data_IF_746132001178
#
_entry.id   IF_746132001178
#
_cell.length_a   1.000
_cell.length_b   1.000
_cell.length_c   1.000
_cell.angle_alpha   90.00
_cell.angle_beta   90.00
_cell.angle_gamma   90.00
#
_symmetry.space_group_name_H-M   'P 1'
#
loop_
_entity.id
_entity.type
_entity.pdbx_description
1 polymer ?
#
# COMPACT_ATOMS: atom_id res chain seq x y z
N UNK A 1 13.05 -17.27 22.03
CA UNK A 1 14.26 -16.50 22.35
C UNK A 1 14.53 -15.74 20.98
N UNK A 2 14.65 -14.58 20.98
CA UNK A 2 14.28 -13.63 19.78
C UNK A 2 16.15 -13.05 19.64
N UNK A 3 16.95 -13.81 19.21
CA UNK A 3 18.15 -12.90 19.18
C UNK A 3 18.14 -12.24 18.27
N UNK A 4 17.35 -12.03 17.44
CA UNK A 4 17.36 -11.65 16.02
C UNK A 4 17.17 -9.96 15.91
N UNK A 5 16.15 -9.11 16.94
CA UNK A 5 15.59 -8.19 17.34
C UNK A 5 16.79 -7.46 17.37
N UNK A 6 17.31 -7.49 18.66
CA UNK A 6 18.51 -6.74 19.64
C UNK A 6 19.61 -6.46 18.25
N UNK A 7 20.43 -7.69 17.61
CA UNK A 7 20.73 -7.31 16.87
C UNK A 7 20.86 -6.31 15.85
N UNK A 8 19.49 -6.42 15.15
CA UNK A 8 18.91 -5.53 14.23
C UNK A 8 18.97 -4.07 14.91
N UNK A 9 18.57 -3.78 15.91
CA UNK A 9 18.74 -2.65 16.75
C UNK A 9 20.20 -1.79 17.05
N UNK A 10 21.00 -2.95 17.51
CA UNK A 10 22.53 -2.50 17.51
C UNK A 10 22.59 -1.80 16.43
N UNK A 11 22.86 -2.71 15.23
CA UNK A 11 23.21 -2.18 14.03
C UNK A 11 22.34 -0.51 13.48
N UNK A 12 21.11 -0.86 13.48
CA UNK A 12 20.92 0.54 12.98
C UNK A 12 21.11 1.79 13.85
N UNK A 13 21.26 1.45 15.03
CA UNK A 13 22.03 2.64 16.07
C UNK A 13 23.36 2.95 15.45
N UNK A 14 24.12 2.59 14.89
CA UNK A 14 25.42 2.84 14.32
C UNK A 14 25.36 3.45 12.99
N UNK A 15 24.19 2.67 12.04
CA UNK A 15 24.12 3.53 10.66
C UNK A 15 23.06 4.28 10.52
N UNK A 16 22.62 4.88 10.91
CA UNK A 16 21.13 5.88 11.33
C UNK A 16 21.62 7.02 11.00
N UNK A 17 22.39 7.91 10.98
CA UNK A 17 22.81 9.08 10.66
C UNK A 17 22.58 9.23 9.51
N UNK A 18 23.17 8.20 8.41
CA UNK A 18 23.46 8.65 7.16
C UNK A 18 22.61 7.78 6.08
N UNK A 19 21.67 7.08 6.56
CA UNK A 19 20.92 6.01 5.70
C UNK A 19 19.83 6.57 5.27
N UNK A 20 20.34 6.90 3.96
CA UNK A 20 19.08 7.19 3.68
C UNK A 20 17.65 6.22 2.62
N UNK A 21 18.12 4.78 2.78
CA UNK A 21 17.25 3.60 1.80
C UNK A 21 17.33 2.72 3.69
N UNK A 22 16.08 2.15 4.03
CA UNK A 22 15.90 1.09 5.05
C UNK A 22 15.28 0.03 3.93
N UNK A 23 15.66 -1.08 4.11
CA UNK A 23 14.20 -2.17 3.67
C UNK A 23 14.90 -3.29 4.32
N UNK A 24 13.87 -3.81 5.50
CA UNK A 24 13.95 -4.83 6.59
C UNK A 24 12.83 -6.18 6.00
N UNK A 25 13.08 -7.01 5.82
CA UNK A 25 12.13 -8.19 5.04
C UNK A 25 11.81 -9.14 6.40
N UNK A 26 11.85 -8.92 7.21
CA UNK A 26 11.37 -9.36 8.37
C UNK A 26 10.11 -8.61 9.37
N UNK A 27 9.47 -9.44 10.04
CA UNK A 27 8.51 -9.08 10.79
C UNK A 27 9.16 -8.11 12.40
N UNK A 28 8.95 -6.58 11.65
CA UNK A 28 10.12 -5.58 12.97
C UNK A 28 9.22 -5.54 14.13
N UNK A 29 10.11 -5.19 15.13
CA UNK A 29 9.14 -4.96 16.67
C UNK A 29 9.19 -2.97 16.72
N UNK A 30 8.34 -2.84 17.82
CA UNK A 30 8.01 -1.41 18.17
C UNK A 30 9.55 -0.98 18.45
N UNK A 31 10.61 -1.26 19.14
CA UNK A 31 11.75 -0.90 19.77
C UNK A 31 12.82 -0.57 18.18
N UNK A 32 12.64 -1.77 17.28
CA UNK A 32 13.49 -1.25 15.92
C UNK A 32 12.37 0.18 14.83
N UNK A 33 11.49 0.52 15.45
CA UNK A 33 11.27 1.32 14.52
C UNK A 33 10.95 2.70 15.46
N UNK A 34 11.17 2.74 16.83
CA UNK A 34 11.97 4.02 17.66
C UNK A 34 13.31 4.20 16.90
N UNK A 35 14.48 3.26 16.26
CA UNK A 35 15.76 3.62 15.97
C UNK A 35 15.39 4.13 14.36
N UNK A 36 14.42 4.21 13.58
CA UNK A 36 13.96 4.41 12.08
C UNK A 36 13.53 5.95 12.36
N UNK A 37 12.31 5.97 13.58
CA UNK A 37 12.02 7.29 13.98
C UNK A 37 13.15 8.66 14.15
N UNK A 38 14.28 8.52 14.35
CA UNK A 38 15.53 8.77 14.80
C UNK A 38 16.37 9.13 13.39
N UNK A 39 15.94 8.39 12.29
CA UNK A 39 16.82 8.65 10.94
C UNK A 39 16.64 9.52 10.16
N UNK A 40 16.77 11.04 10.38
CA UNK A 40 17.05 12.25 9.73
C UNK A 40 17.55 12.47 7.92
N UNK A 41 17.64 11.19 8.04
CA UNK A 41 18.34 11.61 6.35
C UNK A 41 17.38 10.40 5.65
N UNK A 42 16.39 9.64 6.22
CA UNK A 42 15.97 8.40 5.51
C UNK A 42 14.95 9.00 4.97
N UNK A 43 14.96 8.35 3.12
CA UNK A 43 14.22 9.13 2.27
C UNK A 43 12.91 7.44 2.00
N UNK A 44 13.44 6.11 1.85
CA UNK A 44 12.83 5.08 1.84
C UNK A 44 12.45 4.10 2.32
N UNK A 45 11.77 3.90 3.05
CA UNK A 45 11.57 3.28 4.18
C UNK A 45 10.29 2.03 3.15
N UNK A 46 11.09 0.03 3.41
CA UNK A 46 10.21 -0.67 3.13
C UNK A 46 10.18 -1.47 4.52
N UNK A 47 9.34 -1.57 5.33
CA UNK A 47 9.13 -2.73 6.69
C UNK A 47 7.41 -3.46 6.65
N UNK A 48 7.90 -4.69 7.61
CA UNK A 48 7.08 -5.51 7.72
C UNK A 48 6.58 -5.06 9.25
N UNK A 49 5.25 -4.57 9.59
CA UNK A 49 5.31 -4.43 11.16
C UNK A 49 4.85 -6.18 12.15
N UNK A 50 5.14 -6.77 12.83
CA UNK A 50 4.54 -7.69 13.60
C UNK A 50 3.55 -7.55 14.36
N UNK A 51 2.30 -8.38 14.16
CA UNK A 51 0.73 -8.63 14.42
C UNK A 51 1.36 -9.60 15.74
N UNK A 52 0.62 -9.54 16.86
CA UNK A 52 0.50 -10.59 17.85
C UNK A 52 -1.03 -10.49 18.14
N UNK A 53 -1.28 -12.03 18.22
CA UNK A 53 -2.78 -12.17 18.64
C UNK A 53 -3.00 -11.64 20.27
N UNK A 54 -3.77 -10.66 20.57
CA UNK A 54 -4.21 -9.83 21.67
C UNK A 54 -3.31 -8.49 22.27
N UNK A 55 -1.75 -8.02 21.54
CA UNK A 55 -1.40 -7.27 21.84
C UNK A 55 -1.52 -6.11 20.86
N UNK A 56 -1.49 -4.67 21.54
CA UNK A 56 -1.66 -3.79 20.88
C UNK A 56 -0.72 -3.26 21.25
N UNK A 57 0.25 -3.80 20.15
CA UNK A 57 1.90 -3.47 19.83
C UNK A 57 1.49 -1.43 19.64
N UNK A 58 2.25 -0.72 20.24
CA UNK A 58 2.25 0.93 20.39
C UNK A 58 3.61 1.12 19.23
N UNK A 59 3.47 1.11 17.94
CA UNK A 59 4.86 1.61 17.25
C UNK A 59 4.75 3.34 16.91
N UNK A 60 5.92 3.82 17.20
CA UNK A 60 6.20 5.55 16.94
C UNK A 60 5.60 5.57 15.59
N UNK A 61 5.49 6.76 15.42
CA UNK A 61 5.71 7.52 14.33
C UNK A 61 6.38 7.29 13.54
N UNK A 62 6.16 7.22 12.00
CA UNK A 62 6.74 7.59 10.81
C UNK A 62 7.72 8.94 10.83
N UNK A 63 8.56 8.57 10.30
CA UNK A 63 9.55 9.82 9.66
C UNK A 63 8.69 10.45 8.69
N UNK A 64 8.75 11.43 8.81
CA UNK A 64 7.60 13.05 7.99
C UNK A 64 8.63 12.84 6.51
N UNK A 65 9.81 13.10 6.74
CA UNK A 65 10.73 13.48 5.31
C UNK A 65 10.63 12.27 4.12
N UNK A 66 9.73 11.49 4.71
CA UNK A 66 9.54 10.39 3.96
C UNK A 66 9.40 10.48 2.07
N UNK A 67 10.23 10.04 1.30
CA UNK A 67 9.91 10.29 -0.21
C UNK A 67 9.48 8.88 -1.02
N UNK A 68 9.46 7.61 -0.26
CA UNK A 68 9.28 6.29 -0.59
C UNK A 68 9.15 5.36 0.89
N UNK A 69 7.90 5.31 1.22
CA UNK A 69 6.83 4.26 1.82
C UNK A 69 6.79 3.21 1.64
N UNK A 70 6.80 1.67 1.92
CA UNK A 70 6.40 0.37 1.97
C UNK A 70 6.34 -0.31 2.87
N UNK A 71 4.97 0.20 3.53
CA UNK A 71 4.55 -0.39 4.82
C UNK A 71 3.37 -2.01 5.04
N UNK A 72 3.79 -2.97 5.61
CA UNK A 72 2.53 -4.16 6.10
C UNK A 72 2.52 -4.15 7.18
N UNK A 73 1.07 -4.08 6.90
CA UNK A 73 0.29 -4.23 8.73
C UNK A 73 0.84 -2.91 9.19
N UNK A 74 0.38 -1.86 8.93
CA UNK A 74 0.69 -0.51 9.80
C UNK A 74 -0.23 -0.48 10.61
N UNK A 75 -0.31 0.37 11.56
CA UNK A 75 -1.17 1.27 12.82
C UNK A 75 -1.62 2.26 12.19
N UNK A 76 -2.78 2.42 12.64
CA UNK A 76 -3.49 4.08 12.97
C UNK A 76 -2.92 5.24 12.48
N UNK A 77 -1.64 5.73 13.78
CA UNK A 77 -0.85 6.66 14.10
C UNK A 77 0.05 6.81 12.73
N UNK A 78 0.95 5.41 12.28
CA UNK A 78 1.56 5.21 10.83
C UNK A 78 1.06 5.91 9.83
N UNK A 79 -0.38 5.71 9.46
CA UNK A 79 -1.13 5.77 8.29
C UNK A 79 -1.56 7.30 8.90
N UNK A 80 -1.73 8.09 10.09
CA UNK A 80 -2.12 9.19 10.08
C UNK A 80 -0.75 10.47 9.84
N UNK A 81 0.65 9.75 9.52
CA UNK A 81 1.26 10.16 9.47
C UNK A 81 2.02 10.26 7.96
N UNK A 82 1.14 9.65 7.30
CA UNK A 82 1.18 9.46 5.38
C UNK A 82 0.30 11.11 5.29
N UNK A 83 -0.44 11.43 5.91
CA UNK A 83 -1.10 12.64 5.70
C UNK A 83 -0.29 13.60 5.97
N UNK A 84 0.66 13.88 6.46
CA UNK A 84 2.01 15.10 6.83
C UNK A 84 2.70 14.51 5.85
N UNK A 85 2.99 13.61 5.15
CA UNK A 85 4.29 13.58 4.06
C UNK A 85 4.29 14.77 3.18
N UNK A 86 5.08 15.43 3.27
CA UNK A 86 4.39 16.46 2.09
C UNK A 86 5.95 16.18 0.95
N UNK A 87 6.97 15.05 1.36
CA UNK A 87 7.48 14.81 -0.12
C UNK A 87 7.59 13.50 -0.73
N UNK A 88 6.15 12.54 -0.12
CA UNK A 88 5.83 11.23 -0.41
C UNK A 88 5.20 11.34 -1.85
N UNK A 89 6.23 10.39 -2.45
CA UNK A 89 6.33 10.16 -3.87
C UNK A 89 5.54 8.42 -4.29
N UNK A 90 5.75 8.14 -4.09
CA UNK A 90 5.64 6.63 -3.50
C UNK A 90 5.24 6.05 -2.32
N UNK A 91 3.90 5.18 -2.22
CA UNK A 91 3.18 4.94 -1.42
C UNK A 91 2.75 3.15 -1.39
N UNK A 92 3.22 2.31 -0.21
CA UNK A 92 2.62 0.70 -0.69
C UNK A 92 1.65 0.48 1.13
N UNK A 93 0.71 0.84 0.90
CA UNK A 93 0.10 0.05 2.37
C UNK A 93 -0.78 -1.29 2.16
N UNK A 94 -0.40 -2.72 3.08
CA UNK A 94 -0.79 -3.81 3.01
C UNK A 94 -1.06 -4.11 4.15
N UNK A 95 -2.49 -4.89 4.10
CA UNK A 95 -3.11 -5.47 5.14
C UNK A 95 -3.43 -4.53 6.18
N UNK A 96 -3.68 -3.42 6.20
CA UNK A 96 -4.58 -2.75 7.78
C UNK A 96 -5.30 -3.03 7.82
N UNK A 97 -5.23 -3.34 9.61
CA UNK A 97 -6.05 -4.54 10.28
C UNK A 97 -6.57 -3.53 11.25
N UNK A 98 -6.36 -2.31 11.45
CA UNK A 98 -6.96 -1.20 12.67
C UNK A 98 -8.35 -1.19 12.08
N UNK A 99 -9.23 -0.25 13.49
CA UNK A 99 -10.19 0.45 13.35
C UNK A 99 -10.64 0.95 11.90
N UNK A 100 -11.48 1.60 10.98
CA UNK A 100 -11.95 1.90 10.33
C UNK A 100 -11.70 3.77 10.60
N UNK A 101 -11.25 4.15 9.17
CA UNK A 101 -10.50 5.36 9.32
C UNK A 101 -10.70 5.92 8.05
N UNK A 102 -10.85 7.42 7.71
CA UNK A 102 -10.87 8.23 6.71
C UNK A 102 -9.85 9.43 7.40
N UNK A 103 -9.91 9.36 5.62
CA UNK A 103 -7.91 10.51 5.17
C UNK A 103 -8.48 11.66 4.31
N UNK A 104 -8.50 12.78 5.31
CA UNK A 104 -8.50 14.03 4.35
C UNK A 104 -8.05 14.08 3.24
N UNK A 105 -8.84 15.22 2.25
CA UNK A 105 -7.69 15.53 0.88
C UNK A 105 -6.56 15.72 1.15
N UNK A 106 -5.57 15.20 0.00
CA UNK A 106 -4.43 15.67 0.58
C UNK A 106 -4.01 16.83 0.34
N UNK A 107 -2.93 17.44 0.72
CA UNK A 107 -2.92 19.40 0.67
C UNK A 107 -1.29 18.89 0.15
N UNK A 108 -0.83 17.85 -0.35
CA UNK A 108 0.61 17.60 -0.72
C UNK A 108 0.09 17.16 -2.35
N UNK A 109 0.51 17.41 -2.98
CA UNK A 109 0.66 17.15 -4.84
C UNK A 109 1.77 16.64 -4.74
N UNK A 110 2.86 15.58 -4.37
CA UNK A 110 3.84 15.09 -4.67
C UNK A 110 3.32 13.45 -4.70
N UNK A 111 2.36 12.67 -4.57
CA UNK A 111 2.33 11.10 -4.61
C UNK A 111 1.77 11.27 -5.95
N UNK A 112 2.85 10.07 -6.52
CA UNK A 112 2.84 9.81 -7.52
C UNK A 112 2.28 7.86 -7.88
N UNK A 113 2.78 7.17 -6.74
CA UNK A 113 2.46 5.85 -7.28
C UNK A 113 1.63 5.39 -5.73
N UNK A 114 0.69 4.80 -6.08
CA UNK A 114 -0.03 4.46 -4.89
C UNK A 114 -0.28 2.76 -5.02
N UNK A 115 0.10 1.67 -3.93
CA UNK A 115 -0.18 0.73 -4.06
C UNK A 115 -1.27 0.42 -2.45
N UNK A 116 -1.91 -0.64 -2.94
CA UNK A 116 -2.64 -1.09 -1.83
C UNK A 116 -3.65 -2.15 -1.92
N UNK A 117 -3.51 -2.67 -0.61
CA UNK A 117 -3.62 -3.84 -0.23
C UNK A 117 -4.53 -4.23 0.91
N UNK A 118 -6.06 -4.87 0.36
CA UNK A 118 -7.05 -4.57 1.78
C UNK A 118 -8.21 -6.12 1.20
N UNK A 119 -9.13 -6.50 2.44
CA UNK A 119 -9.83 -6.95 2.76
C UNK A 119 -11.32 -6.45 2.58
N UNK A 120 -12.03 -6.71 1.89
CA UNK A 120 -13.33 -6.16 2.30
C UNK A 120 -14.20 -5.40 3.58
N UNK A 121 -13.51 -5.58 4.65
CA UNK A 121 -13.60 -4.94 5.80
C UNK A 121 -12.78 -3.53 6.39
N UNK A 122 -11.78 -3.75 5.24
CA UNK A 122 -10.78 -2.60 5.56
C UNK A 122 -10.91 -2.07 4.06
N UNK A 123 -12.04 -2.15 3.23
CA UNK A 123 -11.74 -1.35 1.38
C UNK A 123 -12.44 -0.30 1.92
N UNK A 124 -13.22 0.41 2.76
CA UNK A 124 -13.74 2.12 3.19
C UNK A 124 -12.44 2.88 3.58
N UNK A 125 -11.65 2.27 4.29
CA UNK A 125 -10.44 3.29 4.91
C UNK A 125 -9.14 2.96 3.45
N UNK A 126 -9.46 2.07 2.77
CA UNK A 126 -8.02 2.17 1.15
C UNK A 126 -9.05 2.94 0.65
N UNK A 127 -10.60 2.70 0.39
CA UNK A 127 -10.80 3.88 -0.74
C UNK A 127 -10.59 5.26 -0.24
N UNK A 128 -11.15 6.17 1.02
CA UNK A 128 -10.57 7.21 1.29
C UNK A 128 -9.07 7.86 1.23
N UNK A 129 -8.04 6.69 1.75
CA UNK A 129 -6.67 6.75 1.39
C UNK A 129 -6.87 7.25 -0.32
N UNK A 130 -7.12 6.30 -1.10
CA UNK A 130 -7.13 6.42 -2.76
C UNK A 130 -7.87 7.79 -2.93
N UNK A 131 -8.87 8.52 -2.60
CA UNK A 131 -9.64 9.55 -2.35
C UNK A 131 -8.87 10.85 -2.20
N UNK A 132 -7.97 10.53 -0.82
CA UNK A 132 -7.39 11.45 -0.55
C UNK A 132 -6.54 11.84 -1.47
N UNK A 133 -5.42 11.11 -2.57
CA UNK A 133 -4.56 11.28 -3.00
C UNK A 133 -5.25 11.41 -4.50
N UNK A 134 -6.24 11.56 -5.02
CA UNK A 134 -6.86 11.59 -6.36
C UNK A 134 -6.54 12.51 -7.26
N UNK A 135 -6.11 13.44 -6.70
CA UNK A 135 -5.60 14.43 -7.40
C UNK A 135 -4.33 15.09 -8.14
N UNK A 136 -3.00 13.44 -7.49
CA UNK A 136 -1.98 13.36 -7.37
C UNK A 136 -1.58 12.29 -8.38
N UNK A 137 -2.15 11.31 -7.65
CA UNK A 137 -1.67 10.00 -8.30
C UNK A 137 -1.48 10.07 -9.65
N UNK A 138 -0.39 8.78 -10.31
CA UNK A 138 -0.44 8.61 -12.00
C UNK A 138 -0.76 7.47 -12.17
N UNK A 139 -0.25 6.51 -10.96
CA UNK A 139 -0.42 5.29 -11.00
C UNK A 139 -0.67 4.21 -10.09
N UNK A 140 -1.73 3.70 -9.95
CA UNK A 140 -2.46 3.11 -8.96
C UNK A 140 -2.75 1.67 -9.12
N UNK A 141 -2.22 0.53 -8.08
CA UNK A 141 -2.16 -0.72 -7.70
C UNK A 141 -3.30 -1.28 -6.58
N UNK A 142 -3.97 -2.04 -6.96
CA UNK A 142 -5.10 -2.18 -6.55
C UNK A 142 -4.85 -3.98 -6.33
N UNK A 143 -4.35 -4.63 -4.97
CA UNK A 143 -4.49 -5.78 -4.84
C UNK A 143 -5.74 -6.44 -4.57
N UNK A 144 -6.35 -7.56 -5.99
CA UNK A 144 -7.81 -7.81 -6.04
C UNK A 144 -7.65 -9.38 -6.66
N UNK A 145 -8.76 -10.29 -6.59
CA UNK A 145 -8.39 -11.87 -7.46
C UNK A 145 -9.47 -11.27 -8.45
N UNK A 146 -9.31 -11.97 -9.35
CA UNK A 146 -10.01 -12.47 -10.63
C UNK A 146 -11.59 -13.30 -10.35
N UNK A 147 -12.15 -14.09 -9.13
CA UNK A 147 -12.69 -14.33 -8.76
C UNK A 147 -12.91 -14.74 -7.26
N UNK A 148 -14.52 -14.66 -7.19
CA UNK A 148 -15.11 -14.93 -5.70
C UNK A 148 -14.46 -16.08 -5.10
N UNK A 149 -14.19 -16.98 -5.69
CA UNK A 149 -14.03 -18.30 -4.76
C UNK A 149 -12.26 -18.63 -4.73
N UNK A 150 -11.18 -17.30 -5.07
CA UNK A 150 -10.26 -17.04 -4.44
C UNK A 150 -10.25 -16.96 -3.18
N UNK A 151 -9.40 -17.26 -2.32
CA UNK A 151 -9.56 -16.70 -1.04
C UNK A 151 -10.25 -16.16 0.17
N UNK A 152 -11.42 -16.70 0.34
CA UNK A 152 -12.85 -16.73 1.22
C UNK A 152 -13.24 -15.24 0.52
N UNK A 153 -13.20 -14.53 -0.69
CA UNK A 153 -13.94 -13.73 -1.24
C UNK A 153 -13.43 -12.02 -0.57
N UNK A 154 -12.30 -12.22 0.03
CA UNK A 154 -11.96 -11.03 1.17
C UNK A 154 -11.47 -9.85 0.14
N UNK A 155 -10.60 -10.70 -1.04
CA UNK A 155 -9.94 -9.53 -2.01
C UNK A 155 -10.61 -9.50 -3.39
N UNK A 156 -11.78 -9.86 -3.66
CA UNK A 156 -12.87 -9.78 -4.15
C UNK A 156 -13.82 -8.74 -4.63
N UNK A 157 -13.97 -7.65 -5.20
CA UNK A 157 -14.77 -6.49 -5.49
C UNK A 157 -15.04 -6.50 -7.08
N UNK A 158 -16.52 -6.54 -7.12
CA UNK A 158 -17.44 -6.42 -7.93
C UNK A 158 -17.92 -4.86 -8.75
N UNK A 159 -17.91 -3.96 -7.23
CA UNK A 159 -18.25 -3.00 -7.85
C UNK A 159 -16.44 -1.92 -7.45
N UNK A 160 -15.81 -2.32 -7.83
CA UNK A 160 -14.53 -1.61 -7.80
C UNK A 160 -14.10 -0.11 -8.66
N UNK A 161 -14.96 -0.97 -10.53
CA UNK A 161 -14.79 -0.24 -11.31
C UNK A 161 -15.60 0.97 -10.46
N UNK A 162 -16.55 1.08 -10.76
CA UNK A 162 -17.63 2.20 -10.16
C UNK A 162 -17.40 3.03 -8.84
N UNK A 163 -16.39 2.48 -7.81
CA UNK A 163 -16.18 2.85 -6.41
C UNK A 163 -14.73 4.13 -7.19
N UNK A 164 -14.28 3.47 -8.18
CA UNK A 164 -12.87 4.50 -8.36
C UNK A 164 -13.48 5.55 -9.22
N UNK A 165 -14.67 5.09 -10.24
CA UNK A 165 -15.01 6.52 -10.84
C UNK A 165 -15.68 7.16 -9.83
N UNK A 166 -16.07 6.96 -8.79
CA UNK A 166 -16.15 8.66 -8.03
C UNK A 166 -15.25 9.09 -6.84
N UNK A 167 -13.97 7.97 -7.20
CA UNK A 167 -12.99 8.81 -6.40
C UNK A 167 -12.05 9.89 -7.54
N UNK A 168 -12.95 10.42 -8.14
CA UNK A 168 -12.33 11.86 -9.01
C UNK A 168 -11.18 11.74 -9.20
N UNK A 169 -10.64 10.62 -9.96
CA UNK A 169 -9.27 10.29 -10.35
C UNK A 169 -8.46 10.77 -11.40
N UNK A 170 -8.32 11.76 -11.81
CA UNK A 170 -8.20 12.96 -12.56
C UNK A 170 -6.65 13.24 -13.32
N UNK A 171 -5.62 12.57 -12.45
CA UNK A 171 -4.40 12.50 -12.92
C UNK A 171 -4.11 11.07 -13.00
N UNK A 172 -5.00 10.22 -12.52
CA UNK A 172 -4.12 8.62 -13.32
C UNK A 172 -4.21 8.31 -14.71
N UNK A 173 -2.85 7.97 -14.38
CA UNK A 173 -2.72 7.31 -16.02
C UNK A 173 -3.10 5.63 -16.47
N UNK A 174 -2.28 5.07 -15.07
CA UNK A 174 -2.19 3.48 -15.15
C UNK A 174 -3.06 2.92 -13.94
N UNK A 175 -4.14 2.14 -14.25
CA UNK A 175 -4.58 1.47 -12.88
C UNK A 175 -3.93 -0.56 -13.43
N UNK A 176 -3.24 -0.72 -12.64
CA UNK A 176 -2.39 -2.38 -11.82
C UNK A 176 -3.40 -3.14 -11.08
N UNK A 177 -3.98 -4.20 -11.68
CA UNK A 177 -4.67 -5.06 -10.80
C UNK A 177 -3.54 -5.92 -10.18
N UNK A 178 -2.95 -5.99 -9.28
CA UNK A 178 -2.20 -7.18 -8.58
C UNK A 178 -2.65 -8.09 -8.29
N UNK A 179 -2.19 -8.95 -8.34
CA UNK A 179 -2.85 -10.80 -8.11
C UNK A 179 -1.81 -11.18 -6.98
N UNK A 180 -2.83 -12.08 -6.39
CA UNK A 180 -1.92 -13.54 -5.41
C UNK A 180 -1.40 -14.15 -6.18
N UNK A 181 0.12 -14.65 -5.71
CA UNK A 181 0.78 -15.38 -6.15
C UNK A 181 0.12 -16.84 -6.58
N UNK A 182 -0.50 -17.41 -6.40
CA UNK A 182 -1.91 -18.56 -6.54
C UNK A 182 -3.42 -17.87 -7.55
N UNK A 183 -3.57 -16.87 -8.18
CA UNK A 183 -4.50 -16.13 -8.53
C UNK A 183 -4.98 -16.97 -9.69
N UNK A 184 -5.99 -17.15 -9.96
CA UNK A 184 -5.88 -18.30 -11.40
C UNK A 184 -6.03 -17.29 -12.88
N UNK A 185 -6.20 -15.82 -12.55
CA UNK A 185 -6.02 -15.12 -13.52
C UNK A 185 -5.12 -15.54 -14.78
N UNK A 186 -4.36 -16.30 -14.82
CA UNK A 186 -3.34 -16.84 -15.50
C UNK A 186 -4.27 -17.76 -16.45
N UNK A 187 -4.90 -18.76 -15.79
CA UNK A 187 -5.55 -20.25 -16.21
C UNK A 187 -7.31 -19.46 -16.89
N UNK A 188 -7.50 -18.15 -16.51
CA UNK A 188 -8.66 -17.74 -16.66
C UNK A 188 -8.37 -16.69 -17.34
N UNK A 189 -7.63 -16.40 -18.43
CA UNK A 189 -7.21 -14.93 -19.31
C UNK A 189 -8.21 -14.09 -19.53
N UNK A 190 -9.53 -15.25 -19.85
CA UNK A 190 -10.74 -13.92 -20.68
C UNK A 190 -11.80 -13.70 -19.37
N UNK A 191 -11.52 -14.14 -18.20
CA UNK A 191 -12.36 -13.73 -16.96
C UNK A 191 -11.53 -12.47 -16.38
N UNK A 192 -10.22 -12.59 -16.86
CA UNK A 192 -8.98 -11.37 -16.15
C UNK A 192 -8.90 -10.11 -17.35
N UNK A 193 -9.08 -10.11 -18.71
CA UNK A 193 -9.38 -9.26 -19.15
C UNK A 193 -10.43 -8.85 -19.03
N UNK A 194 -12.01 -9.26 -19.10
CA UNK A 194 -13.30 -9.15 -18.78
C UNK A 194 -13.06 -7.78 -17.28
N UNK A 195 -12.87 -8.23 -16.29
CA UNK A 195 -12.74 -7.42 -15.44
C UNK A 195 -12.01 -6.05 -15.44
N UNK A 196 -10.86 -6.36 -16.11
CA UNK A 196 -9.57 -4.76 -16.92
C UNK A 196 -10.55 -4.20 -17.43
N UNK A 197 -11.63 -4.92 -18.30
CA UNK A 197 -12.48 -3.81 -19.31
C UNK A 197 -13.90 -3.01 -18.74
N UNK A 198 -14.29 -4.35 -17.49
CA UNK A 198 -15.26 -3.78 -16.79
C UNK A 198 -14.67 -2.47 -15.65
N UNK A 199 -13.65 -2.65 -15.54
CA UNK A 199 -13.08 -1.72 -14.68
C UNK A 199 -12.91 -0.07 -15.44
N UNK A 200 -12.21 -0.55 -16.63
CA UNK A 200 -11.94 0.53 -17.79
C UNK A 200 -13.00 1.79 -17.99
N UNK A 201 -14.54 0.45 -17.94
CA UNK A 201 -15.47 1.84 -18.85
C UNK A 201 -15.72 2.33 -17.45
N UNK A 202 -15.39 1.99 -16.27
CA UNK A 202 -15.49 3.14 -15.16
C UNK A 202 -14.75 4.44 -14.96
N UNK A 203 -13.90 4.50 -15.77
CA UNK A 203 -12.86 6.06 -15.60
C UNK A 203 -12.21 6.13 -16.47
N UNK A 204 -11.21 7.22 -16.61
CA UNK A 204 -11.33 8.34 -17.86
C UNK A 204 -10.67 7.49 -18.88
N UNK A 205 -11.27 7.71 -19.94
CA UNK A 205 -10.89 6.64 -21.29
C UNK A 205 -9.31 6.78 -21.52
N UNK A 206 -8.57 7.81 -20.96
CA UNK A 206 -6.75 7.86 -21.20
C UNK A 206 -6.51 7.13 -20.01
N UNK A 207 -7.12 6.18 -18.90
CA UNK A 207 -6.54 5.33 -18.12
C UNK A 207 -6.08 4.49 -18.25
N UNK A 208 -5.00 3.89 -19.00
CA UNK A 208 -4.88 2.23 -19.11
C UNK A 208 -5.14 1.56 -17.79
N UNK A 209 -5.96 0.21 -18.34
CA UNK A 209 -6.24 -0.65 -17.36
C UNK A 209 -5.51 -2.02 -17.23
N UNK A 210 -4.60 -2.75 -16.25
CA UNK A 210 -3.74 -3.77 -16.71
C UNK A 210 -3.94 -4.90 -15.50
N UNK A 211 -3.63 -6.29 -15.90
CA UNK A 211 -3.52 -7.22 -14.94
C UNK A 211 -1.89 -7.40 -14.50
N UNK A 212 -1.15 -7.32 -13.96
CA UNK A 212 0.59 -7.48 -13.05
C UNK A 212 0.99 -8.73 -13.67
N UNK A 213 0.00 -9.66 -13.66
CA UNK A 213 0.41 -10.80 -13.94
C UNK A 213 -0.16 -11.45 -15.51
N UNK A 214 -0.68 -10.84 -16.46
CA UNK A 214 -1.09 -11.04 -18.05
C UNK A 214 -0.63 -10.05 -18.36
N UNK A 215 -0.33 -8.51 -18.17
CA UNK A 215 0.31 -7.90 -19.11
C UNK A 215 2.11 -7.37 -18.61
N UNK A 216 2.73 -8.94 -18.57
CA UNK A 216 4.01 -9.56 -19.03
C UNK A 216 4.32 -8.50 -20.50
N UNK A 217 5.34 -8.03 -20.79
CA UNK A 217 6.25 -7.76 -21.91
C UNK A 217 6.73 -8.64 -22.23
N UNK A 218 6.46 -9.41 -23.43
CA UNK A 218 7.03 -10.76 -23.63
C UNK A 218 8.92 -10.33 -23.64
N UNK A 219 9.31 -10.58 -22.71
CA UNK A 219 10.51 -10.97 -23.01
C UNK A 219 11.05 -12.18 -24.02
#
# INVERSE_FOLDING_TARGET
>A
MSHGADGLEGLLRVVAPQLEELVINVDVQPSVMLEVDKMKSLKRLEVRLEVRCGDDLDYPDLPLQLEELSIRLPRENQLRCVERMAHLRSLRVIDYLGPEMNFAPSQHGALRWLEVGFNAKRKNTMMSLIRAYASSVQELHIYCTVSVDYHHKAFYFSDLGEELGACGLHALRRLVLVRPPRDPCTKQLAGCLLQCRTIGNSLPPHVQVVCQMCHKPAF
#
